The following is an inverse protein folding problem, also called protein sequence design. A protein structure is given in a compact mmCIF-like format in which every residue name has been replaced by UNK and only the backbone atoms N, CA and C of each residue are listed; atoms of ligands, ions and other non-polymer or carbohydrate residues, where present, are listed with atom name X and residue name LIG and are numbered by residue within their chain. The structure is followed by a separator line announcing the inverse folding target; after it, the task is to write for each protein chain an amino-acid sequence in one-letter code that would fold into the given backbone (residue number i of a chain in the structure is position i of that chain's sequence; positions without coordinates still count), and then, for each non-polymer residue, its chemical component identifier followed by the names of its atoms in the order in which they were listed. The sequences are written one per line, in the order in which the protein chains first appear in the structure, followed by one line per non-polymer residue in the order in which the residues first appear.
data_IF_422910775179
#
_entry.id   IF_422910775179
#
_cell.length_a   1.000
_cell.length_b   1.000
_cell.length_c   1.000
_cell.angle_alpha   90.00
_cell.angle_beta   90.00
_cell.angle_gamma   90.00
#
_symmetry.space_group_name_H-M   'P 1'
#
loop_
_entity.id
_entity.type
_entity.pdbx_description
1 polymer ?
#
# COMPACT_ATOMS: atom_id res chain seq x y z
N UNK A 1 18.05 6.26 28.47
CA UNK A 1 17.28 5.68 27.23
C UNK A 1 16.77 4.56 27.24
N UNK A 2 15.44 4.29 27.00
CA UNK A 2 15.22 2.79 26.38
C UNK A 2 14.95 3.45 25.11
N UNK A 3 14.57 1.75 24.96
CA UNK A 3 15.00 1.36 23.40
C UNK A 3 13.61 2.23 22.89
N UNK A 4 12.35 1.60 23.53
CA UNK A 4 11.18 2.42 22.83
C UNK A 4 10.96 4.48 22.95
N UNK A 5 11.80 4.54 24.12
CA UNK A 5 11.87 6.48 24.19
C UNK A 5 12.67 6.65 23.06
N UNK A 6 13.55 6.59 22.46
CA UNK A 6 14.78 6.15 21.40
C UNK A 6 13.94 6.02 20.03
N UNK A 7 13.17 5.49 19.96
CA UNK A 7 12.48 4.94 18.67
C UNK A 7 11.67 5.70 18.54
N UNK A 8 10.44 6.44 19.80
CA UNK A 8 9.74 7.34 19.84
C UNK A 8 9.82 8.75 19.06
N UNK A 9 11.25 9.64 19.71
CA UNK A 9 11.69 10.51 19.53
C UNK A 9 12.53 10.52 18.31
N UNK A 10 12.91 9.65 17.61
CA UNK A 10 13.22 9.27 16.19
C UNK A 10 12.13 9.53 15.36
N UNK A 11 10.67 8.90 15.91
CA UNK A 11 9.30 9.47 14.81
C UNK A 11 9.09 10.55 15.27
N UNK A 12 9.12 11.30 16.38
CA UNK A 12 8.71 12.30 16.20
C UNK A 12 9.40 13.24 15.33
N UNK A 13 10.75 13.35 15.27
CA UNK A 13 11.47 13.93 14.00
C UNK A 13 11.42 13.64 12.84
N UNK A 14 10.69 12.92 12.26
CA UNK A 14 10.28 12.61 11.00
C UNK A 14 9.15 13.79 10.53
N UNK A 15 8.83 14.53 11.65
CA UNK A 15 7.64 15.59 10.82
C UNK A 15 8.66 16.65 11.59
N UNK A 16 9.72 16.62 11.59
CA UNK A 16 10.58 18.00 11.86
C UNK A 16 10.48 18.95 10.92
N UNK A 17 10.42 20.54 11.02
CA UNK A 17 10.66 21.37 10.22
C UNK A 17 11.81 21.43 9.75
N UNK A 18 13.07 20.90 9.80
CA UNK A 18 14.08 20.88 8.81
C UNK A 18 14.49 19.88 8.71
N UNK A 19 14.16 19.94 7.12
CA UNK A 19 14.39 18.66 6.05
C UNK A 19 15.35 17.70 6.39
N UNK A 20 16.64 18.13 6.97
CA UNK A 20 17.91 17.14 6.65
C UNK A 20 17.46 16.43 8.62
N UNK A 21 17.18 16.77 9.43
CA UNK A 21 16.38 16.45 10.71
C UNK A 21 15.66 15.08 10.66
N UNK A 22 14.69 15.20 9.64
CA UNK A 22 13.32 14.37 9.16
C UNK A 22 14.22 13.09 8.54
N UNK A 23 15.08 13.38 7.59
CA UNK A 23 15.88 12.76 6.44
C UNK A 23 16.69 12.09 7.51
N UNK A 24 17.61 12.44 7.99
CA UNK A 24 18.78 11.84 9.42
C UNK A 24 17.63 10.72 10.09
N UNK A 25 16.49 11.43 10.91
CA UNK A 25 15.63 10.23 11.52
C UNK A 25 15.04 8.73 10.92
N UNK A 26 14.26 9.48 9.28
CA UNK A 26 14.03 8.44 8.15
C UNK A 26 15.00 7.04 8.53
N UNK A 27 16.48 7.61 8.09
CA UNK A 27 17.34 6.86 7.97
C UNK A 27 17.68 6.34 9.48
N UNK A 28 17.72 6.66 10.16
CA UNK A 28 17.75 6.04 11.56
C UNK A 28 16.72 5.23 11.83
N UNK A 29 15.57 5.68 11.90
CA UNK A 29 14.42 4.54 11.87
C UNK A 29 14.50 3.30 11.06
N UNK A 30 14.43 3.56 9.80
CA UNK A 30 14.95 2.42 8.89
C UNK A 30 15.92 1.34 9.55
N UNK A 31 17.39 1.63 9.83
CA UNK A 31 18.15 0.76 10.33
C UNK A 31 17.60 0.18 11.85
N UNK A 32 16.92 0.89 12.52
CA UNK A 32 16.32 0.71 13.81
C UNK A 32 15.09 -0.72 13.41
N UNK A 33 14.78 -0.90 12.52
CA UNK A 33 13.32 -1.32 11.92
C UNK A 33 14.23 -2.81 11.19
N UNK A 34 15.26 -2.63 10.65
CA UNK A 34 16.32 -3.37 9.92
C UNK A 34 16.74 -4.36 11.17
N UNK A 35 16.93 -3.80 12.26
CA UNK A 35 17.10 -4.55 13.55
C UNK A 35 16.38 -5.38 14.50
N UNK A 36 16.27 -6.59 15.00
CA UNK A 36 15.43 -7.76 15.24
C UNK A 36 14.79 -6.55 16.36
N UNK A 37 15.78 -5.91 17.52
CA UNK A 37 15.45 -5.40 18.61
C UNK A 37 14.11 -4.74 18.15
N UNK A 38 13.96 -3.64 17.70
CA UNK A 38 12.70 -2.39 17.70
C UNK A 38 11.91 -3.29 16.90
N UNK A 39 11.48 -4.03 16.19
CA UNK A 39 10.84 -4.77 15.67
C UNK A 39 9.86 -5.82 16.82
N UNK A 40 10.84 -6.47 17.33
CA UNK A 40 10.57 -7.44 18.63
C UNK A 40 9.43 -6.65 19.67
N UNK A 41 9.89 -5.31 20.05
CA UNK A 41 9.62 -4.61 20.75
C UNK A 41 8.25 -3.90 20.41
N UNK A 42 8.34 -3.35 19.21
CA UNK A 42 6.49 -2.68 18.57
C UNK A 42 5.74 -4.00 18.13
N UNK A 43 6.45 -5.40 17.85
CA UNK A 43 5.07 -6.75 18.47
C UNK A 43 4.59 -7.05 19.17
N UNK A 44 5.33 -7.14 20.59
CA UNK A 44 5.28 -7.20 21.91
C UNK A 44 4.44 -5.69 22.75
N UNK A 45 4.67 -4.79 22.32
CA UNK A 45 3.48 -3.39 22.43
C UNK A 45 1.98 -3.57 21.79
N UNK A 46 1.95 -4.15 20.60
CA UNK A 46 0.89 -4.09 19.75
C UNK A 46 0.52 -4.86 20.43
N UNK A 47 0.87 -6.38 20.52
CA UNK A 47 -0.12 -7.66 21.10
C UNK A 47 -0.67 -7.27 22.60
N UNK A 48 0.35 -6.17 23.33
CA UNK A 48 -0.26 -6.00 24.46
C UNK A 48 -1.44 -4.79 24.70
N UNK A 49 -1.14 -4.09 23.76
CA UNK A 49 -2.01 -3.09 23.20
C UNK A 49 -1.49 -1.77 24.08
N UNK A 50 -0.42 -1.66 24.44
CA UNK A 50 0.30 -1.05 25.68
C UNK A 50 1.60 -0.17 24.67
N UNK A 51 1.78 1.01 25.29
CA UNK A 51 3.08 1.98 24.89
C UNK A 51 3.14 1.57 23.33
N UNK A 52 4.66 2.74 23.05
CA UNK A 52 4.56 2.86 21.87
C UNK A 52 4.58 1.52 20.88
N UNK A 53 3.54 1.43 19.26
CA UNK A 53 3.50 0.28 18.79
C UNK A 53 3.65 0.35 16.91
N UNK A 54 3.40 -0.86 16.68
CA UNK A 54 2.98 -0.80 14.91
C UNK A 54 2.53 0.50 14.25
N UNK A 55 1.12 0.25 14.78
CA UNK A 55 0.46 1.40 14.34
C UNK A 55 0.88 2.94 14.31
N UNK A 56 1.72 2.93 15.51
CA UNK A 56 1.87 4.53 16.12
C UNK A 56 3.31 4.47 14.41
N UNK A 57 3.86 3.76 14.35
CA UNK A 57 5.08 3.99 13.84
C UNK A 57 4.76 3.82 12.54
N UNK A 58 3.64 3.30 12.00
CA UNK A 58 2.98 3.50 10.63
C UNK A 58 2.23 5.00 10.25
N UNK A 59 1.71 5.68 11.37
CA UNK A 59 0.93 6.87 11.29
C UNK A 59 1.99 8.07 11.07
N UNK A 60 3.13 7.82 11.46
CA UNK A 60 4.68 8.49 11.80
C UNK A 60 5.25 8.63 10.73
N UNK A 61 5.20 6.99 10.36
CA UNK A 61 5.86 7.20 8.59
C UNK A 61 4.73 7.95 7.61
N UNK A 62 3.82 7.56 7.78
CA UNK A 62 2.29 8.46 6.65
C UNK A 62 2.47 9.87 6.71
N UNK A 63 2.55 9.98 7.82
CA UNK A 63 2.71 12.14 8.19
C UNK A 63 4.22 12.32 7.93
N UNK A 64 5.06 11.58 7.65
CA UNK A 64 6.60 12.14 7.13
C UNK A 64 6.57 11.98 5.64
N UNK A 65 5.71 10.83 4.88
CA UNK A 65 5.36 10.90 3.53
C UNK A 65 4.57 12.12 2.90
N UNK A 66 3.52 12.48 3.90
CA UNK A 66 3.11 13.26 3.20
C UNK A 66 3.71 14.83 3.55
N UNK A 67 4.67 15.00 4.86
CA UNK A 67 5.20 16.07 4.53
C UNK A 67 5.83 16.53 3.57
N UNK A 68 6.89 15.16 3.00
CA UNK A 68 7.81 15.02 2.07
C UNK A 68 7.58 15.25 0.81
N UNK A 69 5.87 15.16 0.61
CA UNK A 69 4.90 15.45 -0.48
C UNK A 69 5.22 16.69 -1.04
N UNK A 70 4.48 17.48 0.38
CA UNK A 70 4.02 18.89 0.30
C UNK A 70 5.02 19.52 -1.06
N UNK A 71 6.27 19.56 -1.16
CA UNK A 71 7.12 19.86 -1.90
C UNK A 71 7.73 19.31 -3.09
N UNK A 72 7.18 18.55 -3.46
CA UNK A 72 7.96 17.34 -4.34
C UNK A 72 8.18 17.57 -5.34
N UNK A 73 7.65 18.33 -6.39
CA UNK A 73 7.86 18.93 -7.45
C UNK A 73 9.27 20.02 -7.62
N UNK A 74 9.49 20.76 -6.63
CA UNK A 74 10.66 21.46 -6.66
C UNK A 74 11.49 20.77 -6.17
N UNK A 75 11.81 19.33 -5.80
CA UNK A 75 12.89 18.38 -5.62
C UNK A 75 13.53 17.75 -6.07
N UNK A 76 14.63 18.00 -6.73
CA UNK A 76 15.28 17.53 -7.33
C UNK A 76 15.94 15.83 -6.57
N UNK A 77 15.82 15.49 -5.90
CA UNK A 77 16.02 14.29 -5.13
C UNK A 77 15.56 13.52 -4.50
N UNK A 78 13.86 14.22 -5.03
CA UNK A 78 12.60 13.34 -4.08
C UNK A 78 12.54 11.94 -5.02
N UNK A 79 12.05 11.54 -6.16
CA UNK A 79 12.37 10.50 -6.91
C UNK A 79 13.45 9.79 -6.68
N UNK A 80 15.07 10.10 -6.68
CA UNK A 80 15.71 9.37 -6.69
C UNK A 80 16.28 8.79 -5.57
N UNK A 81 15.93 9.73 -4.26
CA UNK A 81 16.34 9.80 -2.90
C UNK A 81 15.11 9.58 -1.74
N UNK A 82 14.34 10.12 -2.00
CA UNK A 82 13.01 10.31 -0.80
C UNK A 82 12.19 9.22 -0.85
N UNK A 83 11.76 8.69 -2.24
CA UNK A 83 11.01 7.97 -2.70
C UNK A 83 11.42 6.15 -2.32
N UNK A 84 12.60 5.88 -2.70
CA UNK A 84 12.81 4.75 -2.38
C UNK A 84 13.11 4.48 -0.99
N UNK A 85 13.34 5.83 0.06
CA UNK A 85 13.77 5.75 1.72
C UNK A 85 12.17 5.43 2.27
N UNK A 86 10.63 6.20 1.85
CA UNK A 86 9.50 6.44 1.78
C UNK A 86 9.22 4.88 1.59
N UNK A 87 9.37 4.00 0.68
CA UNK A 87 9.09 2.88 0.03
C UNK A 87 9.59 1.98 0.87
N UNK A 88 10.72 1.95 1.57
CA UNK A 88 11.44 1.11 2.35
C UNK A 88 10.96 0.90 3.77
N UNK A 89 10.69 2.18 4.29
CA UNK A 89 9.96 2.12 5.46
C UNK A 89 8.74 1.69 5.89
N UNK A 90 7.44 1.98 4.81
CA UNK A 90 6.30 1.24 4.82
C UNK A 90 7.02 0.13 5.04
N UNK A 91 7.68 -0.55 3.44
CA UNK A 91 7.83 -2.24 3.41
C UNK A 91 8.48 -2.84 4.83
N UNK A 92 9.87 -2.09 6.02
CA UNK A 92 9.60 -2.62 6.60
C UNK A 92 8.46 -2.79 8.03
N UNK A 93 8.07 -1.78 7.94
CA UNK A 93 6.84 -1.20 8.91
C UNK A 93 6.42 -2.51 8.79
N UNK A 94 5.41 -2.65 7.32
CA UNK A 94 4.50 -3.78 7.50
C UNK A 94 5.01 -5.54 7.75
N UNK A 95 5.79 -5.66 6.48
CA UNK A 95 6.51 -6.98 6.80
C UNK A 95 7.02 -7.38 8.29
N UNK A 96 7.51 -6.08 8.67
CA UNK A 96 7.84 -6.73 10.80
C UNK A 96 6.55 -6.89 10.97
N UNK A 97 5.72 -6.12 10.89
CA UNK A 97 3.92 -6.36 11.85
C UNK A 97 3.44 -7.11 11.36
N UNK A 98 3.39 -8.00 9.98
CA UNK A 98 2.90 -9.22 9.31
C UNK A 98 3.56 -10.10 9.93
N UNK A 99 5.33 -10.58 10.10
CA UNK A 99 5.74 -11.52 10.75
C UNK A 99 5.54 -11.52 11.75
N UNK A 100 5.53 -10.87 12.94
CA UNK A 100 5.24 -10.55 13.98
C UNK A 100 4.09 -11.18 14.22
N UNK A 101 2.72 -11.44 13.71
CA UNK A 101 1.23 -11.63 13.71
C UNK A 101 0.89 -10.42 14.55
N UNK A 102 1.45 -9.03 14.55
CA UNK A 102 1.30 -7.84 15.02
C UNK A 102 0.38 -7.10 14.23
N UNK A 103 -0.78 -7.19 13.58
CA UNK A 103 -1.08 -6.91 12.20
C UNK A 103 -1.09 -5.08 13.12
N UNK A 104 -1.21 -4.35 11.53
CA UNK A 104 -1.17 -2.65 11.93
C UNK A 104 -3.05 -2.87 11.38
N UNK A 105 -3.69 -2.27 12.05
CA UNK A 105 -5.34 -2.00 11.98
C UNK A 105 -5.37 -1.91 9.94
N UNK A 106 -5.92 -2.93 9.83
CA UNK A 106 -6.28 -2.54 8.50
C UNK A 106 -6.68 -1.55 8.18
N UNK A 107 -7.77 -0.51 8.11
CA UNK A 107 -8.39 0.65 8.33
C UNK A 107 -7.53 1.87 8.33
N UNK A 108 -6.44 1.83 8.88
CA UNK A 108 -5.03 2.27 8.90
C UNK A 108 -4.74 2.68 7.68
N UNK A 109 -4.29 1.35 7.07
CA UNK A 109 -3.71 1.20 6.19
C UNK A 109 -4.31 1.43 4.63
N UNK A 110 -5.75 0.67 4.51
CA UNK A 110 -6.59 1.42 3.46
C UNK A 110 -7.03 3.02 3.44
N UNK A 111 -7.11 3.36 4.60
CA UNK A 111 -7.23 5.10 4.45
C UNK A 111 -6.06 5.92 4.27
N UNK A 112 -5.27 5.33 4.88
CA UNK A 112 -3.77 6.28 3.68
C UNK A 112 -3.91 5.22 2.44
N UNK A 113 -3.61 4.27 1.73
CA UNK A 113 -3.77 4.05 0.08
C UNK A 113 -4.50 4.98 -0.41
N UNK A 114 -5.79 4.94 -0.03
CA UNK A 114 -7.13 6.02 -0.46
C UNK A 114 -6.51 7.21 -1.05
N UNK A 115 -6.43 8.05 0.77
CA UNK A 115 -6.06 9.08 0.56
C UNK A 115 -4.44 10.01 -0.31
N UNK A 116 -3.77 8.88 -0.47
CA UNK A 116 -2.66 8.95 -1.44
C UNK A 116 -3.17 8.86 -3.40
N UNK A 117 -4.11 7.69 -3.07
CA UNK A 117 -4.14 6.97 -4.25
C UNK A 117 -5.37 7.90 -5.12
N UNK A 118 -6.15 8.41 -4.46
CA UNK A 118 -7.75 9.02 -4.90
C UNK A 118 -6.56 10.71 -5.30
N UNK A 119 -5.94 11.30 -5.38
CA UNK A 119 -5.50 12.03 -4.87
C UNK A 119 -4.22 12.27 -6.24
N UNK A 120 -4.22 12.75 -7.64
CA UNK A 120 -3.37 12.52 -8.65
C UNK A 120 -2.11 13.01 -8.64
N UNK A 121 -1.95 14.06 -7.65
CA UNK A 121 -0.73 14.57 -7.71
C UNK A 121 0.02 13.52 -6.91
N UNK A 122 -0.46 13.42 -5.73
CA UNK A 122 0.21 12.09 -4.90
C UNK A 122 0.11 11.23 -4.97
N UNK A 123 -1.15 10.45 -5.89
CA UNK A 123 -0.55 9.17 -6.66
C UNK A 123 0.92 9.12 -7.97
N UNK A 124 1.22 10.58 -8.35
CA UNK A 124 2.33 10.43 -9.64
C UNK A 124 3.58 11.00 -8.71
N UNK A 125 3.25 11.13 -7.01
CA UNK A 125 4.65 11.33 -6.96
C UNK A 125 5.14 10.17 -5.96
N UNK A 126 4.52 9.22 -4.96
CA UNK A 126 4.53 8.22 -4.02
C UNK A 126 3.77 6.65 -4.53
N UNK A 127 2.71 7.11 -5.50
CA UNK A 127 1.55 6.06 -5.72
C UNK A 127 1.91 5.04 -5.79
N UNK A 128 2.76 4.96 -6.78
CA UNK A 128 3.79 3.83 -6.65
C UNK A 128 4.18 2.87 -5.94
N UNK A 129 4.41 3.67 -4.41
CA UNK A 129 4.95 3.16 -3.45
C UNK A 129 3.89 2.46 -2.70
N UNK A 130 2.84 3.05 -2.57
CA UNK A 130 1.53 2.43 -1.75
C UNK A 130 1.03 1.44 -2.41
N UNK A 131 0.81 1.60 -4.20
CA UNK A 131 0.34 0.34 -4.52
C UNK A 131 0.97 -0.71 -4.41
N UNK A 132 2.60 -0.94 -4.64
CA UNK A 132 3.12 -2.04 -4.01
C UNK A 132 3.39 -2.65 -2.62
N UNK A 133 2.77 -1.67 -1.59
CA UNK A 133 2.55 -2.27 -0.92
C UNK A 133 0.76 -2.66 -0.04
N UNK A 134 0.17 -2.33 -1.26
CA UNK A 134 -1.16 -3.06 -1.12
C UNK A 134 -1.13 -4.39 -1.40
N UNK A 135 -0.46 -4.78 -2.83
CA UNK A 135 0.09 -6.15 -3.73
C UNK A 135 0.50 -6.76 -2.92
N UNK A 136 1.83 -6.10 -1.91
CA UNK A 136 2.91 -7.14 -1.05
C UNK A 136 2.32 -7.58 0.23
N UNK A 137 1.88 -6.90 1.51
CA UNK A 137 1.16 -6.79 2.52
C UNK A 137 0.22 -6.97 2.90
N UNK A 138 -0.84 -6.14 2.03
CA UNK A 138 -2.06 -6.51 2.81
C UNK A 138 -2.91 -7.32 2.00
N UNK A 139 -3.38 -6.87 0.33
CA UNK A 139 -3.94 -7.93 -0.59
C UNK A 139 -3.62 -9.57 -0.51
N UNK A 140 -2.36 -9.94 -0.10
CA UNK A 140 -1.89 -11.30 -0.14
C UNK A 140 -1.99 -11.44 1.49
N UNK A 141 -2.31 -10.90 2.13
CA UNK A 141 -2.64 -11.33 3.85
C UNK A 141 -4.12 -11.76 4.14
N UNK A 142 -4.74 -12.94 4.15
CA UNK A 142 -6.05 -13.19 4.66
C UNK A 142 -6.47 -12.52 5.88
N UNK A 143 -5.85 -12.11 6.50
CA UNK A 143 -6.07 -11.32 8.17
C UNK A 143 -6.73 -9.91 7.34
N UNK A 144 -5.77 -9.53 6.97
CA UNK A 144 -6.41 -7.93 6.36
C UNK A 144 -7.70 -7.56 5.73
N UNK A 145 -7.74 -8.70 4.79
CA UNK A 145 -8.63 -9.26 4.03
C UNK A 145 -10.01 -9.21 4.42
N UNK A 146 -10.26 -9.76 5.67
CA UNK A 146 -11.45 -9.95 6.39
C UNK A 146 -11.95 -8.52 7.07
N UNK A 147 -11.20 -7.65 7.02
CA UNK A 147 -11.49 -5.95 7.84
C UNK A 147 -11.49 -5.02 6.41
N UNK A 148 -11.45 -5.38 5.10
CA UNK A 148 -11.76 -4.46 4.25
C UNK A 148 -12.94 -4.58 3.91
N UNK A 149 -13.70 -3.39 4.08
CA UNK A 149 -15.55 -2.88 4.15
C UNK A 149 -15.76 -3.12 2.10
N UNK A 150 -16.81 -3.59 1.42
CA UNK A 150 -17.16 -2.92 0.73
C UNK A 150 -16.93 -2.39 -0.43
N UNK A 151 -17.02 -1.17 0.49
CA UNK A 151 -16.93 0.37 -0.10
C UNK A 151 -15.70 0.70 -0.15
N UNK A 152 -14.45 0.00 0.00
CA UNK A 152 -12.93 0.43 0.10
C UNK A 152 -12.96 -1.33 -0.98
N UNK A 153 -13.05 -2.58 -1.08
CA UNK A 153 -12.77 -2.68 -2.73
C UNK A 153 -13.71 -1.87 -3.51
N UNK A 154 -14.65 -1.58 -3.68
CA UNK A 154 -14.97 -0.69 -4.67
C UNK A 154 -13.77 0.70 -5.14
N UNK A 155 -13.98 1.33 -4.33
CA UNK A 155 -12.66 1.99 -4.47
C UNK A 155 -11.34 1.25 -4.99
N UNK A 156 -10.61 0.57 -4.56
CA UNK A 156 -10.01 -0.19 -4.65
C UNK A 156 -9.89 -0.89 -5.92
N UNK A 157 -10.77 -1.27 -6.66
CA UNK A 157 -11.21 -1.65 -7.52
C UNK A 157 -10.82 -0.13 -8.93
N UNK A 158 -11.41 0.81 -8.54
CA UNK A 158 -11.10 2.16 -9.25
C UNK A 158 -10.01 2.67 -9.21
N UNK A 159 -8.87 3.18 -8.44
CA UNK A 159 -8.05 2.70 -8.58
C UNK A 159 -7.34 1.54 -8.97
N UNK A 160 -7.24 0.77 -9.45
CA UNK A 160 -6.56 -0.53 -9.98
C UNK A 160 -6.83 -0.04 -11.71
N UNK A 161 -8.05 0.06 -11.78
CA UNK A 161 -8.51 0.53 -13.18
C UNK A 161 -7.71 1.42 -13.71
N UNK A 162 -7.19 3.15 -13.05
CA UNK A 162 -7.00 3.74 -13.39
C UNK A 162 -5.58 3.60 -13.40
N UNK A 163 -5.28 2.96 -12.35
CA UNK A 163 -3.51 2.49 -12.55
C UNK A 163 -3.34 1.98 -14.13
N UNK A 164 -4.17 0.51 -14.11
CA UNK A 164 -4.47 0.40 -15.71
C UNK A 164 -4.07 0.88 -16.68
N UNK A 165 -4.70 2.14 -16.26
CA UNK A 165 -4.63 3.50 -17.95
C UNK A 165 -3.63 3.90 -17.73
N UNK A 166 -2.58 4.28 -16.79
CA UNK A 166 -1.50 5.04 -16.55
C UNK A 166 -0.25 4.36 -17.50
N UNK A 167 0.29 5.30 -18.32
CA UNK A 167 1.52 4.89 -19.52
C UNK A 167 2.83 5.18 -18.85
N UNK A 168 2.66 6.24 -17.63
CA UNK A 168 4.04 6.80 -17.40
C UNK A 168 4.06 6.41 -15.49
N UNK A 169 3.95 5.26 -14.95
CA UNK A 169 4.09 4.86 -14.26
C UNK A 169 5.37 3.96 -13.69
N UNK A 170 6.03 3.70 -12.89
CA UNK A 170 7.31 2.33 -12.35
C UNK A 170 6.39 1.12 -12.49
N UNK A 171 5.56 1.18 -12.64
CA UNK A 171 5.02 -0.37 -12.53
C UNK A 171 4.73 -0.75 -13.92
N UNK A 172 5.58 -1.90 -13.57
CA UNK A 172 5.23 -3.07 -14.96
C UNK A 172 3.84 -3.53 -14.63
N UNK A 173 3.48 -3.61 -15.98
CA UNK A 173 2.10 -4.26 -16.48
C UNK A 173 1.82 -5.52 -15.93
N UNK A 174 2.63 -6.49 -15.96
CA UNK A 174 2.32 -7.68 -15.42
C UNK A 174 2.47 -7.09 -13.77
N UNK A 175 2.26 -6.15 -12.88
CA UNK A 175 2.08 -5.92 -11.77
C UNK A 175 0.50 -5.13 -11.78
N UNK A 176 0.38 -4.10 -12.38
CA UNK A 176 -1.28 -3.66 -12.58
C UNK A 176 -2.14 -5.10 -13.22
N UNK A 177 -2.25 -5.58 -13.65
CA UNK A 177 -2.97 -6.33 -14.47
C UNK A 177 -2.98 -7.42 -12.72
N UNK A 178 -2.23 -8.29 -12.24
CA UNK A 178 -2.18 -8.87 -11.07
C UNK A 178 -2.86 -8.02 -9.65
N UNK A 179 -2.71 -6.64 -9.64
CA UNK A 179 -3.45 -5.92 -8.38
C UNK A 179 -4.51 -6.19 -8.74
N UNK A 180 -5.38 -5.66 -10.49
CA UNK A 180 -6.32 -5.66 -10.40
C UNK A 180 -6.92 -7.47 -10.31
N UNK A 181 -6.66 -8.18 -10.75
CA UNK A 181 -6.84 -9.46 -10.69
C UNK A 181 -7.16 -9.61 -8.95
N UNK A 182 -6.30 -9.46 -8.09
CA UNK A 182 -6.36 -9.85 -6.28
C UNK A 182 -7.56 -9.11 -5.78
N UNK A 183 -7.88 -7.51 -6.20
CA UNK A 183 -8.71 -7.15 -5.95
C UNK A 183 -10.07 -7.94 -6.88
N UNK A 184 -10.12 -8.14 -7.74
CA UNK A 184 -11.70 -8.57 -8.16
C UNK A 184 -11.76 -9.98 -7.68
N UNK A 185 -10.96 -10.80 -7.44
CA UNK A 185 -10.85 -11.92 -6.34
C UNK A 185 -11.32 -11.78 -5.34
N UNK A 186 -10.41 -11.26 -4.80
CA UNK A 186 -10.97 -11.09 -2.88
C UNK A 186 -12.45 -10.31 -2.99
N UNK A 187 -12.53 -9.12 -3.32
CA UNK A 187 -13.44 -8.77 -3.36
C UNK A 187 -15.04 -9.48 -3.56
N UNK A 188 -14.85 -10.21 -4.64
CA UNK A 188 -15.87 -11.25 -4.77
C UNK A 188 -16.48 -12.24 -4.11
N UNK A 189 -15.07 -12.60 -3.38
CA UNK A 189 -15.02 -13.60 -1.80
C UNK A 189 -15.47 -13.37 -0.75
N UNK A 190 -15.34 -11.91 -0.39
CA UNK A 190 -15.62 -11.42 0.60
C UNK A 190 -16.85 -10.65 0.58
N UNK A 191 -17.36 -10.02 -0.53
CA UNK A 191 -18.83 -8.81 -0.66
C UNK A 191 -19.76 -9.72 -1.63
N UNK A 192 -20.60 -8.94 -2.08
CA UNK A 192 -21.38 -8.98 -3.12
C UNK A 192 -20.95 -7.81 -4.12
N UNK A 193 -19.93 -8.14 -4.94
CA UNK A 193 -19.06 -7.29 -5.64
C UNK A 193 -19.72 -7.38 -7.09
N UNK A 194 -20.86 -8.07 -7.03
CA UNK A 194 -21.63 -8.01 -8.23
C UNK A 194 -21.97 -7.02 -9.46
N UNK A 195 -22.38 -5.76 -8.87
CA UNK A 195 -23.07 -4.30 -9.38
C UNK A 195 -21.69 -3.34 -9.49
N UNK A 196 -20.54 -3.32 -8.42
CA UNK A 196 -19.29 -2.68 -9.31
C UNK A 196 -18.54 -3.48 -10.19
N UNK A 197 -18.76 -4.76 -10.26
CA UNK A 197 -17.78 -5.35 -11.35
C UNK A 197 -18.66 -4.64 -12.61
N UNK A 198 -19.69 -5.41 -12.67
CA UNK A 198 -20.54 -5.31 -14.09
C UNK A 198 -20.63 -3.90 -14.17
N UNK A 199 -20.24 -2.69 -13.38
CA UNK A 199 -20.26 -1.41 -13.70
C UNK A 199 -19.08 -1.22 -14.68
N UNK A 200 -18.11 -1.43 -13.86
CA UNK A 200 -16.68 -1.73 -14.28
C UNK A 200 -16.62 -2.57 -15.92
N UNK A 201 -16.85 -3.41 -16.20
CA UNK A 201 -16.86 -4.67 -16.99
C UNK A 201 -16.09 -3.37 -18.53
N UNK A 202 -16.24 -2.74 -19.10
CA UNK A 202 -15.69 -2.03 -20.07
C UNK A 202 -14.57 -1.19 -19.79
N UNK A 203 -14.65 -1.28 -18.39
CA UNK A 203 -12.93 -0.54 -18.29
C UNK A 203 -12.07 -1.72 -18.06
N UNK A 204 -12.43 -2.50 -17.58
CA UNK A 204 -11.52 -3.95 -17.24
C UNK A 204 -11.24 -4.74 -18.70
N UNK A 205 -12.09 -4.86 -19.27
CA UNK A 205 -12.01 -5.01 -20.81
C UNK A 205 -10.79 -4.22 -21.53
N UNK A 206 -10.53 -2.97 -20.92
CA UNK A 206 -9.78 -2.03 -21.62
C UNK A 206 -8.43 -2.50 -21.16
N UNK A 207 -8.33 -2.89 -19.95
CA UNK A 207 -7.01 -2.90 -19.36
C UNK A 207 -6.60 -4.49 -19.53
N UNK A 208 -7.31 -5.62 -19.92
CA UNK A 208 -6.60 -6.43 -20.64
C UNK A 208 -6.50 -6.43 -21.88
N UNK A 209 -6.88 -6.05 -22.73
CA UNK A 209 -6.47 -5.71 -23.79
C UNK A 209 -5.30 -5.26 -24.65
N UNK A 210 -4.99 -3.88 -23.15
CA UNK A 210 -4.02 -3.18 -23.50
C UNK A 210 -2.47 -3.85 -23.56
N UNK A 211 -2.80 -5.10 -22.68
CA UNK A 211 -1.44 -5.96 -22.05
C UNK A 211 -1.51 -7.40 -22.73
N UNK A 212 -2.27 -7.77 -24.01
CA UNK A 212 -2.39 -9.20 -24.51
C UNK A 212 -0.80 -9.35 -25.09
N UNK A 213 -0.09 -9.05 -25.57
CA UNK A 213 1.07 -8.60 -26.24
C UNK A 213 2.25 -9.93 -25.24
N UNK A 214 1.97 -10.05 -23.85
CA UNK A 214 2.39 -10.92 -22.71
C UNK A 214 2.21 -11.93 -22.09
N UNK A 215 2.64 -13.09 -22.54
CA UNK A 215 2.17 -14.83 -22.64
C UNK A 215 2.18 -14.56 -20.80
N UNK A 216 2.85 -14.18 -19.82
CA UNK A 216 2.25 -13.91 -18.50
C UNK A 216 1.15 -13.41 -17.94
N UNK A 217 1.19 -12.23 -18.73
CA UNK A 217 -0.08 -11.27 -18.50
C UNK A 217 -1.25 -11.90 -19.14
N UNK A 218 -1.12 -12.87 -19.95
CA UNK A 218 -2.79 -13.43 -20.69
C UNK A 218 -3.05 -14.14 -19.57
N UNK A 219 -2.14 -15.18 -19.17
CA UNK A 219 -2.50 -15.85 -17.68
C UNK A 219 -3.77 -14.88 -16.59
N UNK A 220 -3.49 -14.42 -16.07
CA UNK A 220 -3.93 -13.35 -15.00
C UNK A 220 -5.26 -12.80 -15.79
N UNK A 221 -4.92 -12.64 -16.86
CA UNK A 221 -5.99 -11.14 -17.96
C UNK A 221 -7.08 -12.63 -18.07
N UNK A 222 -7.20 -14.03 -18.36
CA UNK A 222 -7.36 -14.87 -18.39
C UNK A 222 -8.68 -15.69 -16.99
N UNK A 223 -7.86 -15.60 -15.93
CA UNK A 223 -8.39 -15.66 -14.87
C UNK A 223 -9.22 -14.58 -14.29
N UNK A 224 -9.17 -13.60 -14.78
CA UNK A 224 -10.01 -12.43 -14.22
C UNK A 224 -11.45 -12.25 -15.20
N UNK A 225 -11.31 -13.04 -16.60
CA UNK A 225 -12.24 -13.51 -17.43
C UNK A 225 -13.18 -14.40 -16.51
N UNK A 226 -12.57 -15.59 -16.14
CA UNK A 226 -13.33 -16.64 -15.98
C UNK A 226 -13.29 -15.57 -14.69
N UNK A 227 -13.28 -15.42 -13.80
CA UNK A 227 -13.87 -15.17 -12.51
C UNK A 227 -15.11 -13.93 -13.00
N UNK A 228 -14.79 -13.17 -14.07
CA UNK A 228 -16.16 -12.23 -14.32
C UNK A 228 -17.26 -12.97 -14.97
N UNK A 229 -17.17 -14.07 -16.11
CA UNK A 229 -18.00 -15.17 -15.88
C UNK A 229 -18.51 -15.59 -14.92
N UNK A 230 -17.97 -16.28 -13.80
CA UNK A 230 -19.03 -16.99 -12.98
C UNK A 230 -19.68 -16.41 -12.05
N UNK A 231 -19.80 -15.04 -11.60
CA UNK A 231 -20.00 -14.21 -10.64
C UNK A 231 -20.91 -13.04 -11.34
N UNK A 232 -20.98 -13.28 -12.79
CA UNK A 232 -22.08 -12.89 -14.02
C UNK A 232 -23.09 -13.39 -14.37
N UNK A 233 -22.56 -15.01 -14.27
CA UNK A 233 -23.50 -15.68 -15.13
C UNK A 233 -24.10 -16.47 -13.16
N UNK A 234 -24.01 -16.08 -12.53
CA UNK A 234 -24.79 -16.53 -11.19
C UNK A 234 -26.01 -15.43 -11.09
N UNK A 235 -26.64 -14.69 -12.46
CA UNK A 235 -27.83 -14.12 -12.29
C UNK A 235 -29.23 -14.62 -13.16
#
# INVERSE_FOLDING_TARGET
MSLEETVRETCVNLTSVRATDRKKSAESLKDSLSRNAVPTLLTKNTLNKKGYNWNNVFDDINDYIMKETEKFESSKTFQTTTVPLCTSLLHLCLAGSNRGKAYIKCEKITRACLDILNNTRLTNAIGDAYISLLYKHVLNNEHHLSFITPSTWENLLDICIATCGKQNSLLDDLLKIRLLWLVLKNACYYCQFNKPLRDSLSAIKKCCVKVFNNKKIQEFALEIVILILENVSTF
#
